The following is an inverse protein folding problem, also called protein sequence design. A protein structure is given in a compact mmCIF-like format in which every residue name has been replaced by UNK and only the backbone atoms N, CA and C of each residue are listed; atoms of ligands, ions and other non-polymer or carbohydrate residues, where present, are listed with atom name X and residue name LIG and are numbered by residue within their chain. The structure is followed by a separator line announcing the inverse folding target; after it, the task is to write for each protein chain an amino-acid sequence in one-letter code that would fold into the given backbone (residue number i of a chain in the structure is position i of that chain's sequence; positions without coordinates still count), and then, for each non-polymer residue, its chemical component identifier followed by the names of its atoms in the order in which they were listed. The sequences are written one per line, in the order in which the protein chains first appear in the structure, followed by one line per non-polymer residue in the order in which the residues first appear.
data_IF_334608780227
#
_entry.id   IF_334608780227
#
_cell.length_a   1.000
_cell.length_b   1.000
_cell.length_c   1.000
_cell.angle_alpha   90.00
_cell.angle_beta   90.00
_cell.angle_gamma   90.00
#
_symmetry.space_group_name_H-M   'P 1'
#
loop_
_entity.id
_entity.type
_entity.pdbx_description
1 polymer ?
2 non-polymer ?
3 water ?
#
# COMPACT_ATOMS: atom_id res chain seq x y z
N UNK A 58 -37.85 -6.78 -13.19
CA UNK A 58 -36.94 -7.84 -13.72
C UNK A 58 -36.23 -8.63 -12.62
N UNK A 59 -36.19 -9.95 -12.82
CA UNK A 59 -35.63 -10.83 -11.82
C UNK A 59 -34.21 -11.26 -12.10
N UNK A 60 -33.48 -11.50 -11.01
CA UNK A 60 -32.15 -12.06 -11.14
C UNK A 60 -32.34 -13.56 -11.34
N UNK A 61 -32.01 -14.01 -12.55
CA UNK A 61 -32.14 -15.41 -12.91
C UNK A 61 -30.76 -15.94 -13.24
N UNK A 62 -30.35 -17.00 -12.56
CA UNK A 62 -29.01 -17.58 -12.68
C UNK A 62 -29.09 -18.99 -13.28
N UNK A 63 -28.28 -19.25 -14.29
CA UNK A 63 -28.31 -20.56 -14.98
C UNK A 63 -27.55 -21.63 -14.21
N UNK A 64 -27.86 -22.89 -14.54
CA UNK A 64 -27.45 -24.05 -13.76
C UNK A 64 -25.93 -24.20 -13.70
N UNK A 65 -25.25 -23.69 -14.71
CA UNK A 65 -23.80 -23.88 -14.81
C UNK A 65 -23.04 -22.81 -14.05
N UNK A 66 -23.73 -21.80 -13.52
CA UNK A 66 -23.00 -20.65 -12.94
C UNK A 66 -22.52 -20.88 -11.51
N UNK A 67 -21.19 -20.96 -11.32
CA UNK A 67 -20.61 -21.02 -9.99
C UNK A 67 -20.22 -19.60 -9.52
N UNK A 68 -20.13 -19.44 -8.21
CA UNK A 68 -19.89 -18.14 -7.61
C UNK A 68 -19.45 -18.43 -6.20
N UNK A 69 -19.18 -17.38 -5.43
CA UNK A 69 -18.85 -17.56 -3.98
C UNK A 69 -19.80 -18.53 -3.28
N UNK A 70 -21.09 -18.39 -3.54
CA UNK A 70 -22.11 -19.15 -2.79
C UNK A 70 -22.46 -20.50 -3.41
N UNK A 71 -21.95 -20.80 -4.61
CA UNK A 71 -22.42 -21.96 -5.36
C UNK A 71 -21.28 -22.62 -6.14
N UNK A 72 -21.06 -23.90 -5.84
CA UNK A 72 -20.16 -24.73 -6.65
C UNK A 72 -20.94 -25.51 -7.70
N UNK A 73 -20.18 -26.00 -8.68
CA UNK A 73 -20.68 -26.92 -9.71
C UNK A 73 -19.88 -28.22 -9.59
N UNK A 74 -20.29 -29.31 -10.28
CA UNK A 74 -19.40 -30.49 -10.30
C UNK A 74 -17.99 -30.19 -10.85
N UNK A 75 -16.94 -30.86 -10.31
CA UNK A 75 -16.91 -31.95 -9.29
C UNK A 75 -17.04 -31.51 -7.84
N UNK A 76 -16.69 -30.26 -7.53
CA UNK A 76 -16.56 -29.85 -6.13
C UNK A 76 -17.87 -30.03 -5.34
N UNK A 77 -19.00 -29.71 -5.99
CA UNK A 77 -20.31 -29.77 -5.35
C UNK A 77 -20.69 -31.18 -4.89
N UNK A 78 -20.13 -32.19 -5.55
CA UNK A 78 -20.44 -33.58 -5.19
C UNK A 78 -19.27 -34.29 -4.53
N UNK A 79 -18.16 -33.58 -4.36
CA UNK A 79 -16.93 -34.14 -3.76
C UNK A 79 -17.01 -34.52 -2.26
N UNK A 80 -16.29 -35.59 -1.90
CA UNK A 80 -15.99 -35.90 -0.48
C UNK A 80 -14.95 -34.92 0.00
N UNK A 81 -15.16 -34.32 1.17
CA UNK A 81 -14.33 -33.22 1.58
C UNK A 81 -13.33 -33.61 2.64
N UNK A 82 -12.10 -33.18 2.45
CA UNK A 82 -11.10 -33.18 3.50
C UNK A 82 -11.00 -31.80 4.14
N UNK A 83 -11.64 -31.70 5.29
CA UNK A 83 -11.87 -30.44 5.99
C UNK A 83 -10.82 -30.29 7.10
N UNK A 84 -10.17 -29.11 7.22
CA UNK A 84 -9.20 -28.94 8.32
C UNK A 84 -9.84 -29.02 9.71
N UNK A 85 -9.04 -29.36 10.72
CA UNK A 85 -9.52 -29.41 12.11
C UNK A 85 -9.96 -28.03 12.60
N UNK A 86 -10.93 -28.02 13.50
CA UNK A 86 -11.47 -26.78 14.02
C UNK A 86 -10.47 -26.09 14.99
N UNK A 87 -10.14 -24.80 14.75
CA UNK A 87 -9.26 -24.08 15.68
C UNK A 87 -9.87 -24.07 17.10
N UNK A 88 -9.02 -24.21 18.14
CA UNK A 88 -9.59 -24.23 19.48
C UNK A 88 -9.90 -22.80 19.94
N UNK A 89 -11.16 -22.57 20.31
CA UNK A 89 -11.60 -21.26 20.79
C UNK A 89 -10.90 -20.97 22.12
N UNK A 90 -10.65 -19.71 22.45
CA UNK A 90 -9.94 -19.41 23.70
C UNK A 90 -10.38 -18.10 24.34
N UNK A 91 -10.98 -17.22 23.53
CA UNK A 91 -11.37 -15.90 24.03
C UNK A 91 -12.74 -15.87 24.69
N UNK A 92 -12.85 -15.15 25.80
CA UNK A 92 -14.13 -14.95 26.48
C UNK A 92 -14.39 -13.44 26.46
N UNK A 93 -15.52 -13.03 25.92
CA UNK A 93 -15.82 -11.58 25.75
C UNK A 93 -17.00 -11.22 26.63
N UNK A 94 -16.88 -10.13 27.39
CA UNK A 94 -18.03 -9.53 28.06
C UNK A 94 -18.14 -8.09 27.56
N UNK A 95 -19.37 -7.69 27.26
CA UNK A 95 -19.68 -6.33 26.83
C UNK A 95 -20.16 -5.52 28.04
N UNK A 96 -19.30 -4.61 28.53
CA UNK A 96 -19.62 -3.86 29.75
C UNK A 96 -20.20 -2.49 29.40
N UNK A 97 -21.40 -2.21 29.91
CA UNK A 97 -21.98 -0.89 29.75
C UNK A 97 -21.18 0.10 30.59
N UNK A 98 -20.85 1.25 30.02
CA UNK A 98 -20.11 2.31 30.73
C UNK A 98 -20.81 3.64 30.62
N UNK A 113 5.27 7.28 20.89
CA UNK A 113 5.80 8.43 20.15
C UNK A 113 5.00 8.76 18.88
N UNK A 114 3.72 9.08 19.08
CA UNK A 114 2.80 9.38 17.99
C UNK A 114 2.48 10.89 18.00
N UNK A 115 2.40 11.50 16.81
CA UNK A 115 2.20 12.96 16.65
C UNK A 115 0.88 13.20 15.96
N UNK A 116 -0.01 14.03 16.53
CA UNK A 116 -1.22 14.44 15.81
C UNK A 116 -0.94 15.76 15.08
N UNK A 117 -1.08 15.75 13.77
CA UNK A 117 -0.74 16.89 12.93
C UNK A 117 -1.92 17.27 12.01
N UNK A 118 -2.16 18.57 11.84
CA UNK A 118 -3.23 19.02 10.92
C UNK A 118 -2.81 18.88 9.46
N UNK A 119 -3.79 18.62 8.58
CA UNK A 119 -3.56 18.73 7.14
C UNK A 119 -3.79 20.19 6.77
N UNK A 120 -2.73 20.86 6.30
CA UNK A 120 -2.80 22.27 5.94
C UNK A 120 -3.03 22.54 4.45
N UNK A 121 -2.79 21.54 3.58
CA UNK A 121 -3.02 21.73 2.15
C UNK A 121 -3.17 20.34 1.54
N UNK A 122 -3.94 20.26 0.45
CA UNK A 122 -3.99 19.05 -0.36
C UNK A 122 -4.20 19.49 -1.80
N UNK A 123 -3.58 18.77 -2.74
CA UNK A 123 -3.63 19.14 -4.16
C UNK A 123 -3.89 17.87 -4.99
N UNK A 124 -4.86 17.92 -5.89
CA UNK A 124 -5.01 16.84 -6.90
C UNK A 124 -3.99 17.03 -8.03
N UNK A 125 -3.07 16.08 -8.16
CA UNK A 125 -1.96 16.21 -9.14
C UNK A 125 -2.32 15.73 -10.54
N UNK A 126 -3.35 14.89 -10.62
CA UNK A 126 -3.76 14.28 -11.89
C UNK A 126 -5.01 14.98 -12.45
N UNK A 127 -5.24 14.86 -13.75
CA UNK A 127 -6.44 15.41 -14.34
C UNK A 127 -7.64 14.60 -13.85
N UNK A 128 -8.83 15.17 -14.01
CA UNK A 128 -10.05 14.50 -13.65
C UNK A 128 -10.30 13.15 -14.38
N UNK A 129 -9.66 12.93 -15.51
CA UNK A 129 -9.88 11.71 -16.27
C UNK A 129 -8.74 10.70 -16.16
N UNK A 130 -7.81 10.95 -15.23
CA UNK A 130 -6.77 9.99 -14.96
C UNK A 130 -7.40 8.74 -14.34
N UNK A 131 -6.90 7.57 -14.70
CA UNK A 131 -7.48 6.32 -14.17
C UNK A 131 -7.20 6.23 -12.68
N UNK A 132 -6.01 6.66 -12.26
CA UNK A 132 -5.68 6.66 -10.83
C UNK A 132 -5.59 8.10 -10.36
N UNK A 133 -6.27 8.45 -9.27
CA UNK A 133 -6.22 9.83 -8.71
C UNK A 133 -5.03 9.92 -7.76
N UNK A 134 -4.13 10.84 -8.05
CA UNK A 134 -2.94 11.12 -7.22
C UNK A 134 -3.11 12.43 -6.46
N UNK A 135 -2.93 12.34 -5.14
CA UNK A 135 -3.03 13.52 -4.27
C UNK A 135 -1.67 13.84 -3.63
N UNK A 136 -1.38 15.13 -3.49
CA UNK A 136 -0.28 15.61 -2.63
C UNK A 136 -0.95 16.13 -1.36
N UNK A 137 -0.49 15.66 -0.18
CA UNK A 137 -1.03 16.12 1.11
C UNK A 137 0.12 16.79 1.89
N UNK A 138 -0.16 17.97 2.42
CA UNK A 138 0.78 18.65 3.30
C UNK A 138 0.34 18.54 4.74
N UNK A 139 1.26 18.10 5.60
CA UNK A 139 1.05 18.07 7.05
C UNK A 139 1.88 19.18 7.72
N UNK A 140 1.28 19.77 8.72
CA UNK A 140 1.92 20.87 9.45
C UNK A 140 2.57 20.24 10.70
N UNK A 141 3.91 20.11 10.65
CA UNK A 141 4.65 19.49 11.76
C UNK A 141 5.25 20.53 12.71
N UNK A 142 4.79 21.77 12.59
CA UNK A 142 5.49 22.86 13.27
C UNK A 142 5.37 22.76 14.79
N UNK A 143 4.22 22.30 15.29
CA UNK A 143 4.00 22.16 16.73
C UNK A 143 4.37 20.78 17.26
N UNK A 144 5.44 20.20 16.74
CA UNK A 144 5.91 18.88 17.17
C UNK A 144 7.43 18.96 17.25
N UNK A 145 8.06 17.91 17.74
CA UNK A 145 9.49 17.83 17.59
C UNK A 145 9.90 16.79 16.52
N UNK A 146 8.98 16.50 15.60
CA UNK A 146 9.15 15.54 14.53
C UNK A 146 10.15 16.17 13.56
N UNK A 147 11.12 15.38 13.13
CA UNK A 147 12.02 15.77 12.07
C UNK A 147 12.18 14.66 11.01
N UNK A 148 12.53 15.05 9.81
CA UNK A 148 12.72 14.05 8.76
C UNK A 148 13.73 14.53 7.74
N UNK A 149 14.23 13.57 6.98
CA UNK A 149 15.08 13.89 5.85
C UNK A 149 14.40 13.36 4.61
N UNK A 150 14.75 13.93 3.43
CA UNK A 150 14.15 13.43 2.17
C UNK A 150 14.37 11.92 2.03
N UNK A 151 13.34 11.17 1.60
CA UNK A 151 13.48 9.73 1.44
C UNK A 151 13.10 8.90 2.65
N UNK A 152 12.96 9.56 3.81
CA UNK A 152 12.37 8.92 5.00
C UNK A 152 10.93 8.44 4.71
N UNK A 153 10.47 7.46 5.50
CA UNK A 153 9.05 7.11 5.50
C UNK A 153 8.50 7.35 6.92
N UNK A 154 7.19 7.52 7.02
CA UNK A 154 6.51 7.65 8.29
C UNK A 154 5.22 6.89 8.17
N UNK A 155 4.64 6.51 9.31
CA UNK A 155 3.42 5.68 9.33
C UNK A 155 2.20 6.53 9.62
N UNK A 156 1.11 6.27 8.93
CA UNK A 156 -0.15 6.97 9.18
C UNK A 156 -1.10 5.97 9.83
N UNK A 157 -1.69 6.40 10.94
CA UNK A 157 -2.69 5.61 11.68
C UNK A 157 -4.08 5.92 11.14
N UNK A 158 -4.69 4.95 10.46
CA UNK A 158 -5.96 5.19 9.78
C UNK A 158 -7.04 4.30 10.37
N UNK A 159 -8.30 4.75 10.27
CA UNK A 159 -9.45 3.95 10.67
C UNK A 159 -10.13 3.27 9.47
N UNK A 160 -10.94 2.28 9.80
CA UNK A 160 -11.86 1.70 8.85
C UNK A 160 -12.97 2.70 8.56
N UNK A 161 -13.65 2.48 7.46
CA UNK A 161 -14.81 3.24 7.06
C UNK A 161 -15.89 3.15 8.17
N UNK A 162 -16.46 4.29 8.59
CA UNK A 162 -17.61 4.25 9.49
C UNK A 162 -18.75 3.39 8.90
N UNK A 163 -19.01 3.50 7.60
CA UNK A 163 -20.14 2.72 7.05
C UNK A 163 -19.86 1.22 7.08
N UNK A 164 -18.60 0.83 6.82
CA UNK A 164 -18.21 -0.58 6.94
C UNK A 164 -18.32 -1.12 8.39
N UNK A 165 -17.85 -0.34 9.36
CA UNK A 165 -17.92 -0.71 10.80
C UNK A 165 -19.39 -0.86 11.21
N UNK A 166 -20.24 0.10 10.82
CA UNK A 166 -21.68 0.03 11.13
C UNK A 166 -22.31 -1.22 10.51
N UNK A 167 -22.04 -1.47 9.22
CA UNK A 167 -22.59 -2.64 8.55
C UNK A 167 -22.18 -3.95 9.18
N UNK A 168 -20.90 -4.08 9.54
CA UNK A 168 -20.45 -5.26 10.21
C UNK A 168 -21.07 -5.46 11.63
N UNK A 169 -21.07 -4.41 12.44
CA UNK A 169 -21.70 -4.52 13.75
C UNK A 169 -23.20 -4.81 13.59
N UNK A 170 -23.87 -4.14 12.63
CA UNK A 170 -25.28 -4.47 12.35
C UNK A 170 -25.46 -5.96 12.02
N UNK A 171 -24.64 -6.47 11.11
CA UNK A 171 -24.70 -7.87 10.72
C UNK A 171 -24.42 -8.88 11.85
N UNK A 172 -23.65 -8.47 12.85
CA UNK A 172 -23.35 -9.31 14.00
C UNK A 172 -24.38 -9.11 15.14
N UNK A 173 -25.38 -8.26 14.86
CA UNK A 173 -26.39 -7.88 15.84
C UNK A 173 -25.79 -7.19 17.06
N UNK A 174 -24.80 -6.33 16.82
CA UNK A 174 -24.06 -5.68 17.89
C UNK A 174 -24.10 -4.18 17.82
N UNK A 175 -24.80 -3.61 16.83
CA UNK A 175 -24.79 -2.15 16.64
C UNK A 175 -25.30 -1.41 17.87
N UNK A 176 -26.31 -1.96 18.52
CA UNK A 176 -26.84 -1.32 19.71
C UNK A 176 -25.93 -1.47 20.95
N UNK A 177 -24.85 -2.22 20.81
CA UNK A 177 -23.86 -2.36 21.89
C UNK A 177 -22.52 -1.71 21.55
N UNK A 178 -22.53 -0.81 20.56
CA UNK A 178 -21.30 -0.30 19.99
C UNK A 178 -20.52 0.54 21.01
N UNK A 179 -21.21 1.07 22.01
CA UNK A 179 -20.55 1.91 23.01
C UNK A 179 -20.16 1.13 24.29
N UNK A 180 -20.49 -0.16 24.32
CA UNK A 180 -20.07 -1.03 25.43
C UNK A 180 -18.57 -1.33 25.36
N UNK A 182 -15.24 -3.63 25.79
CA UNK A 182 -14.99 -5.02 25.49
C UNK A 182 -13.96 -5.52 26.49
N UNK A 183 -14.40 -6.41 27.37
CA UNK A 183 -13.54 -6.93 28.38
C UNK A 183 -13.20 -8.35 27.92
N UNK A 184 -11.90 -8.65 27.91
CA UNK A 184 -11.41 -9.87 27.34
C UNK A 184 -10.67 -10.75 28.34
N UNK A 185 -10.97 -12.05 28.35
CA UNK A 185 -10.22 -13.00 29.18
C UNK A 185 -9.93 -14.26 28.38
N UNK A 186 -9.13 -15.14 28.95
CA UNK A 186 -8.99 -16.47 28.39
C UNK A 186 -9.97 -17.41 29.11
N UNK A 187 -10.77 -18.11 28.31
CA UNK A 187 -11.75 -19.08 28.76
C UNK A 187 -11.03 -20.08 29.66
N UNK A 188 -11.63 -20.36 30.82
CA UNK A 188 -11.07 -21.32 31.77
C UNK A 188 -10.89 -22.70 31.12
N UNK A 189 -11.80 -23.06 30.20
CA UNK A 189 -11.92 -24.41 29.64
C UNK A 189 -11.32 -24.60 28.23
N UNK A 190 -10.49 -23.65 27.79
CA UNK A 190 -9.90 -23.69 26.44
C UNK A 190 -8.84 -24.80 26.24
N UNK A 191 -8.88 -25.41 25.07
CA UNK A 191 -7.93 -26.47 24.69
C UNK A 191 -6.74 -25.94 23.88
N UNK A 192 -6.64 -24.61 23.77
CA UNK A 192 -5.51 -23.95 23.10
C UNK A 192 -4.36 -23.80 24.09
N UNK A 193 -3.18 -24.29 23.70
CA UNK A 193 -1.97 -24.13 24.48
C UNK A 193 -1.33 -22.78 24.14
N UNK A 194 -0.81 -22.09 25.16
CA UNK A 194 -0.14 -20.81 24.95
C UNK A 194 -1.09 -19.67 24.60
N UNK A 195 -2.39 -19.89 24.85
CA UNK A 195 -3.41 -18.85 24.60
C UNK A 195 -3.07 -17.54 25.33
N UNK A 196 -2.94 -16.47 24.56
CA UNK A 196 -2.71 -15.14 25.13
C UNK A 196 -3.72 -14.17 24.53
N UNK A 197 -4.04 -13.10 25.25
CA UNK A 197 -4.91 -12.04 24.74
C UNK A 197 -4.20 -11.36 23.55
N UNK A 198 -4.92 -11.13 22.43
CA UNK A 198 -4.35 -10.38 21.29
C UNK A 198 -3.87 -8.98 21.65
N UNK A 199 -2.58 -8.70 21.41
CA UNK A 199 -1.96 -7.44 21.84
C UNK A 199 -2.54 -6.20 21.17
N UNK A 200 -3.15 -6.40 20.00
CA UNK A 200 -3.70 -5.29 19.20
C UNK A 200 -5.14 -4.92 19.58
N UNK A 201 -5.73 -5.61 20.55
CA UNK A 201 -7.07 -5.24 21.04
C UNK A 201 -6.87 -4.60 22.44
N UNK A 202 -6.96 -3.25 22.52
CA UNK A 202 -6.73 -2.62 23.83
C UNK A 202 -7.83 -3.04 24.80
N UNK A 203 -7.43 -3.47 26.00
CA UNK A 203 -8.40 -4.03 26.98
C UNK A 203 -9.37 -2.95 27.41
N UNK A 204 -10.68 -3.23 27.40
CA UNK A 204 -11.66 -2.25 27.87
C UNK A 204 -12.07 -1.07 26.98
N UNK A 206 -14.12 0.63 23.66
CA UNK A 206 -15.46 0.40 23.14
C UNK A 206 -15.45 -0.51 21.91
N UNK A 207 -16.55 -1.20 21.68
CA UNK A 207 -16.64 -2.08 20.52
C UNK A 207 -16.44 -1.26 19.24
N UNK A 208 -17.02 -0.06 19.23
CA UNK A 208 -16.90 0.88 18.11
C UNK A 208 -15.43 1.20 17.84
N UNK A 209 -14.73 1.57 18.91
CA UNK A 209 -13.34 1.95 18.81
C UNK A 209 -12.49 0.82 18.27
N UNK A 210 -12.68 -0.37 18.83
CA UNK A 210 -11.93 -1.54 18.41
C UNK A 210 -12.16 -1.86 16.92
N UNK A 211 -13.42 -1.89 16.50
CA UNK A 211 -13.68 -2.15 15.07
C UNK A 211 -13.17 -1.05 14.12
N UNK A 212 -13.23 0.20 14.57
CA UNK A 212 -12.79 1.35 13.76
C UNK A 212 -11.26 1.40 13.69
N UNK A 213 -10.60 1.29 14.83
CA UNK A 213 -9.15 1.56 14.86
C UNK A 213 -8.20 0.36 15.04
N UNK A 214 -8.73 -0.78 15.47
CA UNK A 214 -7.84 -1.86 15.96
C UNK A 214 -7.82 -3.13 15.09
N UNK A 215 -8.89 -3.36 14.36
CA UNK A 215 -9.05 -4.65 13.63
C UNK A 215 -9.02 -4.42 12.13
N UNK A 216 -8.25 -5.23 11.39
CA UNK A 216 -8.28 -5.10 9.92
C UNK A 216 -9.53 -5.84 9.42
N UNK A 217 -10.68 -5.18 9.44
CA UNK A 217 -11.93 -5.87 9.02
C UNK A 217 -11.92 -6.25 7.54
N UNK A 218 -11.06 -5.60 6.73
CA UNK A 218 -10.88 -5.91 5.32
C UNK A 218 -10.13 -7.23 5.01
N UNK A 219 -9.50 -7.82 6.02
CA UNK A 219 -8.60 -8.94 5.83
C UNK A 219 -9.33 -10.08 5.14
N UNK A 220 -8.68 -10.74 4.20
CA UNK A 220 -9.27 -11.92 3.55
C UNK A 220 -9.27 -13.06 4.59
N UNK A 221 -10.46 -13.62 4.93
CA UNK A 221 -10.52 -14.70 5.90
C UNK A 221 -9.74 -15.91 5.42
N UNK A 222 -8.87 -16.43 6.27
CA UNK A 222 -8.09 -17.60 5.95
C UNK A 222 -8.99 -18.81 5.99
N UNK A 223 -8.47 -19.94 5.52
CA UNK A 223 -9.22 -21.19 5.52
C UNK A 223 -9.60 -21.64 6.92
N UNK A 224 -8.74 -21.37 7.91
CA UNK A 224 -9.04 -21.75 9.31
C UNK A 224 -10.17 -20.92 9.94
N UNK A 225 -10.27 -19.67 9.52
CA UNK A 225 -11.39 -18.82 9.90
C UNK A 225 -12.71 -19.32 9.27
N UNK A 226 -12.70 -19.56 7.96
CA UNK A 226 -13.84 -20.21 7.26
C UNK A 226 -14.27 -21.52 7.95
N UNK A 227 -13.28 -22.31 8.36
CA UNK A 227 -13.52 -23.58 9.07
C UNK A 227 -14.32 -23.38 10.35
N UNK A 228 -13.90 -22.39 11.15
CA UNK A 228 -14.58 -21.99 12.37
C UNK A 228 -16.02 -21.50 12.10
N UNK A 229 -16.25 -20.86 10.95
CA UNK A 229 -17.55 -20.28 10.63
C UNK A 229 -18.59 -21.34 10.23
N UNK A 230 -18.10 -22.47 9.69
CA UNK A 230 -18.91 -23.66 9.42
C UNK A 230 -19.81 -23.98 10.64
N UNK A 231 -19.25 -23.88 11.82
CA UNK A 231 -19.97 -24.33 13.01
C UNK A 231 -21.05 -23.35 13.48
N UNK A 232 -21.07 -22.17 12.89
CA UNK A 232 -22.05 -21.14 13.22
C UNK A 232 -23.01 -20.88 12.07
N UNK A 233 -23.03 -21.79 11.09
CA UNK A 233 -23.88 -21.65 9.91
C UNK A 233 -24.93 -22.76 9.94
N UNK A 234 -26.20 -22.35 9.97
CA UNK A 234 -27.30 -23.31 10.17
C UNK A 234 -27.95 -23.83 8.89
N UNK A 235 -27.84 -23.06 7.80
CA UNK A 235 -28.42 -23.51 6.54
C UNK A 235 -27.51 -24.57 5.95
N UNK A 236 -28.10 -25.69 5.54
CA UNK A 236 -27.37 -26.85 5.03
C UNK A 236 -26.52 -26.56 3.81
N UNK A 237 -27.09 -25.87 2.82
CA UNK A 237 -26.33 -25.54 1.61
C UNK A 237 -25.20 -24.55 1.91
N UNK A 238 -25.49 -23.54 2.73
CA UNK A 238 -24.47 -22.53 3.11
C UNK A 238 -23.34 -23.15 3.93
N UNK A 239 -23.69 -23.99 4.89
CA UNK A 239 -22.69 -24.70 5.70
C UNK A 239 -21.81 -25.55 4.78
N UNK A 240 -22.45 -26.24 3.83
CA UNK A 240 -21.74 -27.10 2.89
C UNK A 240 -20.77 -26.29 2.04
N UNK A 241 -21.20 -25.11 1.60
CA UNK A 241 -20.35 -24.28 0.71
C UNK A 241 -19.12 -23.80 1.48
N UNK A 242 -19.31 -23.41 2.73
CA UNK A 242 -18.18 -23.02 3.57
C UNK A 242 -17.22 -24.16 3.81
N UNK A 243 -17.74 -25.38 4.01
CA UNK A 243 -16.88 -26.58 4.07
C UNK A 243 -16.06 -26.76 2.79
N UNK A 244 -16.72 -26.64 1.65
CA UNK A 244 -16.01 -26.67 0.38
C UNK A 244 -14.92 -25.61 0.35
N UNK A 245 -15.25 -24.39 0.76
CA UNK A 245 -14.29 -23.28 0.61
C UNK A 245 -13.02 -23.43 1.48
N UNK A 246 -13.11 -24.15 2.60
CA UNK A 246 -11.93 -24.38 3.42
C UNK A 246 -11.25 -25.74 3.21
N UNK A 247 -11.83 -26.58 2.36
CA UNK A 247 -11.33 -27.95 2.15
C UNK A 247 -10.17 -28.05 1.16
N UNK A 248 -9.45 -29.15 1.21
CA UNK A 248 -8.48 -29.52 0.17
C UNK A 248 -9.07 -29.38 -1.24
N UNK A 249 -10.26 -29.96 -1.46
CA UNK A 249 -10.88 -30.04 -2.76
C UNK A 249 -11.34 -28.69 -3.29
N UNK A 250 -11.60 -27.76 -2.36
CA UNK A 250 -12.08 -26.39 -2.69
C UNK A 250 -11.02 -25.34 -2.88
N UNK A 251 -9.75 -25.75 -2.98
CA UNK A 251 -8.62 -24.83 -3.15
C UNK A 251 -8.79 -23.85 -4.33
N UNK A 252 -9.12 -24.36 -5.51
CA UNK A 252 -9.39 -23.48 -6.66
C UNK A 252 -10.51 -22.45 -6.41
N UNK A 253 -11.63 -22.92 -5.86
CA UNK A 253 -12.78 -22.06 -5.54
C UNK A 253 -12.39 -21.00 -4.50
N UNK A 254 -11.65 -21.39 -3.46
CA UNK A 254 -11.13 -20.40 -2.50
C UNK A 254 -10.26 -19.36 -3.21
N UNK A 255 -9.28 -19.81 -4.01
CA UNK A 255 -8.39 -18.87 -4.68
C UNK A 255 -9.16 -17.90 -5.55
N UNK A 256 -10.11 -18.43 -6.32
CA UNK A 256 -10.93 -17.63 -7.25
C UNK A 256 -11.92 -16.69 -6.54
N UNK A 257 -12.73 -17.26 -5.65
CA UNK A 257 -13.90 -16.56 -5.15
C UNK A 257 -13.67 -15.82 -3.83
N UNK A 258 -12.63 -16.21 -3.11
CA UNK A 258 -12.29 -15.54 -1.86
C UNK A 258 -11.02 -14.70 -1.97
N UNK A 259 -9.90 -15.34 -2.34
CA UNK A 259 -8.60 -14.65 -2.41
C UNK A 259 -8.55 -13.65 -3.56
N UNK A 260 -8.78 -14.10 -4.80
CA UNK A 260 -8.69 -13.19 -5.97
C UNK A 260 -9.74 -12.08 -5.90
N UNK A 261 -10.85 -12.41 -5.28
CA UNK A 261 -12.02 -11.55 -5.24
C UNK A 261 -11.88 -10.50 -4.17
N UNK A 263 -12.37 -10.96 -0.98
CA UNK A 263 -13.54 -10.97 -0.09
C UNK A 263 -13.13 -10.72 1.35
N UNK A 264 -13.87 -9.86 2.05
CA UNK A 264 -13.61 -9.68 3.49
C UNK A 264 -14.74 -10.34 4.31
N UNK A 265 -14.61 -10.34 5.64
CA UNK A 265 -15.65 -10.92 6.53
C UNK A 265 -17.06 -10.42 6.25
N UNK A 266 -17.26 -9.12 6.19
CA UNK A 266 -18.61 -8.62 5.92
C UNK A 266 -19.16 -9.24 4.59
N UNK A 267 -18.34 -9.27 3.54
CA UNK A 267 -18.76 -9.84 2.24
C UNK A 267 -19.21 -11.29 2.42
N UNK A 268 -18.44 -12.07 3.15
CA UNK A 268 -18.82 -13.46 3.39
C UNK A 268 -20.12 -13.59 4.18
N UNK A 269 -20.25 -12.80 5.25
CA UNK A 269 -21.41 -12.89 6.11
C UNK A 269 -22.67 -12.47 5.33
N UNK A 270 -22.52 -11.50 4.44
CA UNK A 270 -23.67 -11.08 3.63
C UNK A 270 -24.02 -12.18 2.62
N UNK A 271 -23.00 -12.87 2.15
CA UNK A 271 -23.20 -13.96 1.16
C UNK A 271 -23.72 -15.22 1.80
N UNK A 272 -23.41 -15.43 3.09
CA UNK A 272 -23.92 -16.57 3.84
C UNK A 272 -24.81 -16.12 5.04
N UNK A 273 -26.05 -15.66 4.74
CA UNK A 273 -26.87 -14.97 5.74
C UNK A 273 -27.16 -15.80 7.00
N UNK A 274 -27.07 -17.11 6.90
CA UNK A 274 -27.30 -17.98 8.07
C UNK A 274 -26.08 -18.18 8.98
N UNK A 275 -24.94 -17.59 8.60
CA UNK A 275 -23.74 -17.67 9.43
C UNK A 275 -23.83 -16.60 10.55
N UNK A 276 -23.86 -17.03 11.80
CA UNK A 276 -23.98 -16.09 12.91
C UNK A 276 -22.88 -16.37 13.91
N UNK A 277 -21.65 -15.86 13.63
CA UNK A 277 -20.53 -16.17 14.52
C UNK A 277 -20.53 -15.30 15.77
N UNK A 278 -19.94 -15.81 16.85
CA UNK A 278 -19.85 -14.99 18.07
C UNK A 278 -18.74 -13.96 17.95
N UNK A 279 -18.89 -12.83 18.63
CA UNK A 279 -17.84 -11.82 18.67
C UNK A 279 -16.50 -12.43 19.09
N UNK A 280 -16.50 -13.33 20.09
CA UNK A 280 -15.20 -13.92 20.52
C UNK A 280 -14.42 -14.53 19.35
N UNK A 281 -15.13 -15.17 18.41
CA UNK A 281 -14.48 -15.81 17.25
C UNK A 281 -13.84 -14.79 16.32
N UNK A 282 -14.55 -13.71 16.03
CA UNK A 282 -13.97 -12.64 15.25
C UNK A 282 -12.68 -12.14 15.89
N UNK A 283 -12.69 -11.96 17.21
CA UNK A 283 -11.50 -11.37 17.88
C UNK A 283 -10.30 -12.30 17.98
N UNK A 284 -10.55 -13.61 17.80
CA UNK A 284 -9.50 -14.61 17.61
C UNK A 284 -8.93 -14.64 16.19
N UNK A 285 -9.66 -14.11 15.22
CA UNK A 285 -9.20 -14.22 13.83
C UNK A 285 -8.90 -12.93 13.09
N UNK A 286 -9.52 -11.82 13.47
CA UNK A 286 -9.30 -10.58 12.69
C UNK A 286 -7.92 -10.04 13.06
N UNK A 287 -7.07 -9.73 12.06
CA UNK A 287 -5.74 -9.24 12.49
C UNK A 287 -5.70 -7.77 12.89
N UNK A 288 -4.53 -7.30 13.35
CA UNK A 288 -4.35 -5.88 13.70
C UNK A 288 -4.56 -4.99 12.47
N UNK A 289 -5.24 -3.85 12.65
CA UNK A 289 -5.31 -2.81 11.62
C UNK A 289 -3.96 -2.08 11.58
N UNK A 290 -3.17 -2.32 10.55
CA UNK A 290 -1.77 -1.78 10.54
C UNK A 290 -1.73 -0.35 10.06
N UNK A 291 -0.84 0.49 10.64
CA UNK A 291 -0.64 1.79 10.02
C UNK A 291 -0.02 1.66 8.62
N UNK A 292 -0.29 2.62 7.72
CA UNK A 292 0.25 2.59 6.35
C UNK A 292 1.40 3.60 6.28
N UNK A 293 2.59 3.17 5.80
CA UNK A 293 3.71 4.08 5.58
C UNK A 293 3.60 4.85 4.29
N UNK A 294 4.06 6.09 4.36
CA UNK A 294 4.21 6.97 3.20
C UNK A 294 5.62 7.55 3.16
N UNK A 295 6.08 7.90 1.95
CA UNK A 295 7.42 8.51 1.81
C UNK A 295 7.41 10.02 1.92
N UNK A 296 8.42 10.59 2.57
CA UNK A 296 8.55 12.03 2.61
C UNK A 296 8.83 12.55 1.18
N UNK A 297 7.95 13.41 0.66
CA UNK A 297 8.03 13.93 -0.72
C UNK A 297 8.44 15.41 -0.69
N UNK A 298 9.18 15.81 0.35
CA UNK A 298 9.61 17.22 0.53
C UNK A 298 10.89 17.25 1.33
N UNK A 299 11.53 18.41 1.36
CA UNK A 299 12.67 18.69 2.25
C UNK A 299 12.21 19.74 3.25
N UNK A 300 12.53 19.54 4.53
CA UNK A 300 12.33 20.57 5.56
C UNK A 300 13.14 21.84 5.29
N UNK A 301 14.17 21.77 4.46
CA UNK A 301 14.87 23.02 4.06
C UNK A 301 13.98 23.91 3.17
N UNK A 302 13.18 23.26 2.34
CA UNK A 302 12.39 23.92 1.33
C UNK A 302 11.00 24.36 1.81
N UNK A 303 10.40 23.58 2.71
CA UNK A 303 9.08 23.84 3.29
C UNK A 303 9.23 23.65 4.81
N UNK A 304 9.99 24.54 5.49
CA UNK A 304 10.19 24.29 6.92
C UNK A 304 8.87 24.23 7.70
N UNK A 305 8.77 23.26 8.62
CA UNK A 305 7.55 23.12 9.41
C UNK A 305 6.44 22.36 8.69
N UNK A 306 6.71 21.92 7.45
CA UNK A 306 5.75 21.09 6.69
C UNK A 306 6.36 19.74 6.31
N UNK A 307 5.48 18.80 6.00
CA UNK A 307 5.89 17.50 5.49
C UNK A 307 4.90 17.16 4.39
N UNK A 308 5.40 16.85 3.21
CA UNK A 308 4.49 16.43 2.11
C UNK A 308 4.59 14.95 1.86
N UNK A 309 3.49 14.39 1.37
CA UNK A 309 3.52 13.06 0.81
C UNK A 309 2.53 12.99 -0.31
N UNK A 310 2.74 11.97 -1.14
CA UNK A 310 1.99 11.82 -2.41
C UNK A 310 1.47 10.40 -2.46
N UNK A 311 0.21 10.22 -2.86
CA UNK A 311 -0.33 8.86 -2.94
C UNK A 311 -1.41 8.74 -4.00
N UNK A 312 -1.46 7.58 -4.66
CA UNK A 312 -2.62 7.31 -5.50
C UNK A 312 -3.71 6.76 -4.61
N UNK A 313 -4.96 7.15 -4.86
CA UNK A 313 -6.10 6.56 -4.12
C UNK A 313 -6.26 5.15 -4.70
N UNK A 314 -6.12 4.12 -3.86
CA UNK A 314 -6.24 2.75 -4.35
C UNK A 314 -7.72 2.41 -4.55
N UNK A 315 -8.02 1.77 -5.67
CA UNK A 315 -9.37 1.32 -5.97
C UNK A 315 -9.25 -0.06 -6.56
N UNK A 316 -10.08 -0.98 -6.12
CA UNK A 316 -9.95 -2.36 -6.60
C UNK A 316 -11.36 -2.98 -6.68
N UNK A 317 -11.50 -4.01 -7.52
CA UNK A 317 -12.70 -4.85 -7.66
C UNK A 317 -12.76 -5.86 -6.53
N UNK A 318 -13.93 -5.97 -5.91
CA UNK A 318 -14.10 -6.87 -4.75
C UNK A 318 -15.37 -7.73 -4.84
N UNK A 319 -15.68 -8.43 -3.73
CA UNK A 319 -16.91 -9.23 -3.57
C UNK A 319 -18.20 -8.40 -3.30
N UNK A 320 -18.05 -7.11 -3.00
CA UNK A 320 -19.20 -6.20 -2.78
C UNK A 320 -20.25 -6.34 -3.86
N UNK A 321 -21.51 -6.39 -3.43
CA UNK A 321 -22.67 -6.70 -4.28
C UNK A 321 -23.33 -5.43 -4.83
N UNK A 322 -23.23 -4.34 -4.06
CA UNK A 322 -23.89 -3.07 -4.35
C UNK A 322 -22.89 -1.94 -4.69
N UNK A 323 -21.60 -2.26 -4.69
CA UNK A 323 -20.53 -1.33 -5.05
C UNK A 323 -19.53 -2.07 -5.92
N UNK A 324 -19.02 -1.42 -6.95
CA UNK A 324 -18.13 -2.10 -7.85
C UNK A 324 -16.66 -1.91 -7.47
N UNK A 325 -16.27 -0.66 -7.22
CA UNK A 325 -14.91 -0.42 -6.80
C UNK A 325 -14.98 -0.11 -5.33
N UNK A 326 -14.02 -0.64 -4.58
CA UNK A 326 -13.84 -0.36 -3.16
C UNK A 326 -12.54 0.46 -3.10
N UNK A 327 -12.41 1.42 -2.19
CA UNK A 327 -11.17 2.18 -2.04
C UNK A 327 -10.31 1.55 -0.96
N UNK A 328 -9.01 1.80 -1.04
CA UNK A 328 -8.09 1.34 -0.01
C UNK A 328 -8.52 1.92 1.32
N UNK A 329 -8.13 1.29 2.43
CA UNK A 329 -8.53 1.78 3.75
C UNK A 329 -7.91 3.17 4.01
N UNK A 330 -6.59 3.30 3.83
CA UNK A 330 -5.93 4.52 4.30
C UNK A 330 -6.15 5.59 3.25
N UNK A 331 -5.96 5.25 1.96
CA UNK A 331 -6.10 6.28 0.93
C UNK A 331 -7.56 6.73 0.73
N UNK A 332 -8.51 5.82 0.87
CA UNK A 332 -9.98 6.17 0.92
C UNK A 332 -10.31 7.18 2.01
N UNK A 333 -9.75 6.95 3.19
CA UNK A 333 -9.91 7.85 4.35
C UNK A 333 -9.26 9.20 4.14
N UNK A 334 -8.01 9.20 3.70
CA UNK A 334 -7.30 10.45 3.41
C UNK A 334 -8.06 11.29 2.38
N UNK A 335 -8.59 10.64 1.35
CA UNK A 335 -9.31 11.36 0.30
C UNK A 335 -10.57 12.02 0.85
N UNK A 336 -11.27 11.29 1.72
CA UNK A 336 -12.43 11.85 2.41
C UNK A 336 -12.00 13.02 3.30
N UNK A 337 -10.91 12.87 4.05
CA UNK A 337 -10.46 13.93 4.96
C UNK A 337 -10.17 15.26 4.28
N UNK A 338 -9.52 15.17 3.12
CA UNK A 338 -9.07 16.37 2.43
C UNK A 338 -10.08 16.97 1.46
N UNK A 339 -11.27 16.38 1.37
CA UNK A 339 -12.30 16.86 0.43
C UNK A 339 -12.56 18.35 0.63
N UNK A 340 -12.68 18.77 1.88
CA UNK A 340 -13.00 20.17 2.19
C UNK A 340 -11.80 21.10 2.13
N UNK A 341 -10.57 20.55 2.12
CA UNK A 341 -9.35 21.35 1.98
C UNK A 341 -8.80 21.39 0.52
N UNK A 342 -9.32 20.52 -0.32
CA UNK A 342 -8.83 20.35 -1.69
C UNK A 342 -9.21 21.53 -2.60
N UNK A 357 -10.18 24.45 12.04
CA UNK A 357 -10.90 23.21 11.84
C UNK A 357 -10.23 22.32 10.77
N UNK A 358 -8.90 22.38 10.66
CA UNK A 358 -8.20 21.47 9.73
C UNK A 358 -8.36 20.04 10.25
N UNK A 359 -8.52 19.07 9.31
CA UNK A 359 -8.56 17.71 9.81
C UNK A 359 -7.17 17.35 10.34
N UNK A 360 -7.11 16.51 11.36
CA UNK A 360 -5.83 16.04 11.91
C UNK A 360 -5.66 14.54 11.71
N UNK A 361 -4.40 14.08 11.60
CA UNK A 361 -4.07 12.67 11.52
C UNK A 361 -2.90 12.38 12.46
N UNK A 362 -2.83 11.15 12.94
CA UNK A 362 -1.76 10.69 13.81
C UNK A 362 -0.70 9.95 12.99
N UNK A 363 0.54 10.34 13.19
CA UNK A 363 1.67 9.78 12.48
C UNK A 363 2.77 9.44 13.46
N UNK A 364 3.67 8.56 13.02
CA UNK A 364 4.89 8.30 13.76
C UNK A 364 6.04 7.96 12.85
N UNK A 365 7.27 8.35 13.25
CA UNK A 365 8.42 8.09 12.39
C UNK A 365 8.80 6.62 12.35
N UNK A 366 9.48 6.25 11.28
CA UNK A 366 10.11 4.97 11.18
C UNK A 366 11.53 5.20 11.71
N UNK A 367 11.97 4.31 12.60
CA UNK A 367 13.23 4.55 13.33
C UNK A 367 14.42 4.36 12.38
N UNK A 368 14.31 3.41 11.45
CA UNK A 368 15.35 3.20 10.46
C UNK A 368 14.91 3.71 9.09
N UNK A 369 15.73 4.56 8.49
CA UNK A 369 15.50 5.02 7.12
C UNK A 369 16.85 5.02 6.40
N UNK A 370 16.91 4.46 5.20
CA UNK A 370 18.18 4.36 4.45
C UNK A 370 18.12 4.96 3.05
N UNK A 371 16.94 5.32 2.60
CA UNK A 371 16.78 5.82 1.23
C UNK A 371 17.10 7.32 1.16
N UNK A 372 18.37 7.63 1.31
CA UNK A 372 18.84 9.01 1.53
C UNK A 372 19.83 9.45 0.48
N UNK A 373 19.83 10.75 0.19
CA UNK A 373 20.90 11.39 -0.58
C UNK A 373 22.28 11.03 0.03
N UNK A 374 23.34 10.96 -0.81
CA UNK A 374 24.69 10.70 -0.28
C UNK A 374 25.08 11.84 0.66
N UNK A 375 25.80 11.54 1.75
CA UNK A 375 26.31 12.64 2.61
C UNK A 375 27.22 13.61 1.82
N UNK A 376 27.96 13.08 0.86
CA UNK A 376 28.84 13.89 0.02
C UNK A 376 28.06 14.41 -1.20
N UNK A 377 27.76 15.72 -1.22
CA UNK A 377 26.96 16.32 -2.29
C UNK A 377 27.66 16.35 -3.66
N UNK A 378 28.96 16.02 -3.71
CA UNK A 378 29.66 16.02 -5.02
C UNK A 378 29.35 14.75 -5.83
N UNK A 379 28.77 13.76 -5.17
CA UNK A 379 28.58 12.45 -5.76
C UNK A 379 27.37 12.47 -6.69
N UNK A 380 27.53 12.00 -7.95
CA UNK A 380 26.41 12.01 -8.86
C UNK A 380 25.35 10.94 -8.53
N UNK A 381 24.09 11.23 -8.80
CA UNK A 381 23.04 10.24 -8.56
C UNK A 381 22.06 10.05 -9.71
N UNK A 382 21.45 8.86 -9.73
CA UNK A 382 20.46 8.51 -10.71
C UNK A 382 19.20 8.13 -9.93
N UNK A 383 18.07 8.74 -10.30
CA UNK A 383 16.80 8.49 -9.60
C UNK A 383 15.84 7.86 -10.60
N UNK A 384 15.19 6.78 -10.20
CA UNK A 384 14.27 6.07 -11.11
C UNK A 384 12.92 5.93 -10.39
N UNK A 385 11.92 6.68 -10.86
CA UNK A 385 10.70 6.79 -10.06
C UNK A 385 9.48 6.96 -10.93
N UNK A 386 8.97 5.86 -11.52
CA UNK A 386 7.76 5.96 -12.32
C UNK A 386 6.52 6.23 -11.46
N UNK A 387 5.57 6.97 -12.02
CA UNK A 387 4.34 7.29 -11.25
C UNK A 387 4.60 7.94 -9.91
N UNK A 388 3.89 7.51 -8.90
CA UNK A 388 4.07 8.11 -7.58
C UNK A 388 5.42 7.79 -6.94
N UNK A 389 6.14 6.80 -7.51
CA UNK A 389 7.54 6.55 -7.12
C UNK A 389 8.43 7.79 -7.27
N UNK A 390 7.96 8.85 -7.93
CA UNK A 390 8.72 10.09 -8.03
C UNK A 390 8.82 10.80 -6.67
N UNK A 391 7.92 10.46 -5.76
CA UNK A 391 7.72 11.18 -4.48
C UNK A 391 9.00 11.50 -3.68
N UNK A 392 9.81 10.48 -3.30
CA UNK A 392 10.97 10.93 -2.53
C UNK A 392 11.94 11.82 -3.32
N UNK A 393 11.93 11.69 -4.65
CA UNK A 393 12.88 12.44 -5.51
C UNK A 393 12.53 13.92 -5.61
N UNK A 394 11.25 14.23 -5.44
CA UNK A 394 10.84 15.63 -5.28
C UNK A 394 11.49 16.22 -4.05
N UNK A 395 11.48 15.46 -2.94
CA UNK A 395 12.17 15.85 -1.71
C UNK A 395 13.69 15.94 -1.93
N UNK A 396 14.30 14.96 -2.60
CA UNK A 396 15.77 15.05 -2.90
C UNK A 396 16.09 16.35 -3.65
N UNK A 397 15.28 16.67 -4.67
CA UNK A 397 15.52 17.87 -5.51
C UNK A 397 15.30 19.20 -4.76
N UNK A 398 14.27 19.26 -3.91
CA UNK A 398 14.05 20.38 -3.03
C UNK A 398 15.23 20.58 -2.10
N UNK A 399 15.72 19.50 -1.51
CA UNK A 399 16.86 19.58 -0.61
C UNK A 399 18.10 20.16 -1.31
N UNK A 400 18.44 19.58 -2.43
CA UNK A 400 19.56 20.09 -3.20
C UNK A 400 19.40 21.55 -3.68
N UNK A 401 18.18 21.96 -4.04
CA UNK A 401 17.91 23.39 -4.38
C UNK A 401 18.34 24.34 -3.26
N UNK A 402 17.90 24.00 -2.04
CA UNK A 402 18.24 24.76 -0.86
C UNK A 402 19.73 24.72 -0.54
N UNK A 403 20.33 23.53 -0.62
CA UNK A 403 21.79 23.37 -0.40
C UNK A 403 22.59 24.21 -1.37
N UNK A 404 22.20 24.17 -2.65
CA UNK A 404 22.83 24.99 -3.71
C UNK A 404 22.65 26.50 -3.49
N UNK A 405 21.47 26.91 -3.02
CA UNK A 405 21.21 28.31 -2.70
C UNK A 405 22.17 28.84 -1.65
N UNK A 406 22.39 28.03 -0.62
CA UNK A 406 23.34 28.33 0.43
C UNK A 406 24.78 28.46 -0.13
N UNK A 407 25.18 27.54 -1.01
CA UNK A 407 26.55 27.51 -1.57
C UNK A 407 26.61 27.46 -3.09
N UNK A 408 26.33 28.58 -3.78
CA UNK A 408 26.68 28.53 -5.21
C UNK A 408 28.18 28.23 -5.36
N UNK A 409 28.61 27.77 -6.53
CA UNK A 409 30.03 27.45 -6.78
C UNK A 409 30.50 26.13 -6.12
N UNK A 410 29.64 25.56 -5.27
CA UNK A 410 29.91 24.26 -4.66
C UNK A 410 30.06 23.19 -5.72
N UNK A 411 30.76 22.11 -5.37
CA UNK A 411 30.86 20.96 -6.25
C UNK A 411 29.66 20.08 -5.96
N UNK A 412 28.61 20.24 -6.75
CA UNK A 412 27.43 19.40 -6.58
C UNK A 412 27.36 18.39 -7.71
N UNK A 413 27.14 17.13 -7.36
CA UNK A 413 27.14 16.08 -8.38
C UNK A 413 25.94 16.19 -9.29
N UNK A 414 25.99 15.52 -10.43
CA UNK A 414 24.84 15.50 -11.33
C UNK A 414 23.66 14.82 -10.63
N UNK A 415 22.47 15.20 -11.04
CA UNK A 415 21.22 14.51 -10.62
C UNK A 415 20.43 14.17 -11.89
N UNK A 416 20.23 12.89 -12.13
CA UNK A 416 19.42 12.37 -13.23
C UNK A 416 18.10 11.84 -12.66
N UNK A 417 17.00 12.15 -13.33
CA UNK A 417 15.68 11.52 -13.02
C UNK A 417 15.09 10.85 -14.23
N UNK A 418 14.75 9.56 -14.06
CA UNK A 418 13.97 8.82 -15.01
C UNK A 418 12.58 8.70 -14.40
N UNK A 419 11.64 9.37 -15.07
CA UNK A 419 10.24 9.41 -14.66
C UNK A 419 9.40 8.74 -15.75
N UNK A 420 8.34 8.07 -15.37
CA UNK A 420 7.42 7.48 -16.32
C UNK A 420 6.00 7.66 -15.83
N UNK A 421 5.08 7.85 -16.77
CA UNK A 421 3.65 7.87 -16.45
C UNK A 421 2.90 7.36 -17.69
N UNK A 422 1.57 7.28 -17.62
CA UNK A 422 0.77 6.79 -18.79
C UNK A 422 0.61 7.79 -19.91
N UNK A 423 0.22 9.01 -19.56
CA UNK A 423 -0.19 10.04 -20.53
C UNK A 423 0.37 11.38 -20.14
N UNK A 424 1.11 11.98 -21.08
CA UNK A 424 1.63 13.33 -20.91
C UNK A 424 0.55 14.32 -20.42
N UNK A 425 -0.66 14.17 -20.93
CA UNK A 425 -1.77 15.09 -20.62
C UNK A 425 -2.69 14.65 -19.46
N UNK A 426 -2.32 13.61 -18.70
CA UNK A 426 -3.16 13.17 -17.56
C UNK A 426 -2.45 13.02 -16.23
N UNK A 427 -1.32 12.35 -16.24
CA UNK A 427 -0.67 11.97 -14.97
C UNK A 427 0.83 12.28 -14.95
N UNK A 428 1.22 13.35 -15.66
CA UNK A 428 2.61 13.80 -15.64
C UNK A 428 2.81 14.60 -14.35
N UNK A 429 3.03 13.86 -13.27
CA UNK A 429 3.15 14.46 -11.94
C UNK A 429 4.29 15.47 -11.87
N UNK A 430 4.06 16.57 -11.17
CA UNK A 430 5.11 17.58 -10.92
C UNK A 430 5.77 18.20 -12.16
N UNK A 431 5.07 18.20 -13.27
CA UNK A 431 5.67 18.63 -14.54
C UNK A 431 6.30 20.04 -14.39
N UNK A 432 5.55 20.96 -13.79
CA UNK A 432 6.02 22.31 -13.65
C UNK A 432 7.19 22.43 -12.67
N UNK A 433 7.11 21.70 -11.56
CA UNK A 433 8.19 21.72 -10.60
C UNK A 433 9.49 21.14 -11.18
N UNK A 434 9.36 20.06 -11.93
CA UNK A 434 10.53 19.48 -12.59
C UNK A 434 11.14 20.49 -13.58
N UNK A 435 10.29 21.21 -14.30
CA UNK A 435 10.77 22.22 -15.25
C UNK A 435 11.61 23.25 -14.48
N UNK A 436 11.10 23.65 -13.32
CA UNK A 436 11.78 24.58 -12.41
C UNK A 436 13.17 24.03 -12.02
N UNK A 437 13.20 22.79 -11.55
CA UNK A 437 14.47 22.18 -11.17
C UNK A 437 15.51 22.15 -12.32
N UNK A 438 15.06 21.84 -13.51
CA UNK A 438 15.95 21.85 -14.68
C UNK A 438 16.48 23.28 -14.98
N UNK A 439 15.55 24.24 -15.00
CA UNK A 439 15.86 25.63 -15.35
C UNK A 439 16.96 26.14 -14.45
N UNK A 440 16.87 25.82 -13.17
CA UNK A 440 17.87 26.26 -12.17
C UNK A 440 19.08 25.35 -11.95
N UNK A 441 19.29 24.37 -12.83
CA UNK A 441 20.50 23.55 -12.77
C UNK A 441 20.54 22.62 -11.57
N UNK A 442 19.39 22.32 -10.97
CA UNK A 442 19.37 21.45 -9.82
C UNK A 442 19.23 20.02 -10.32
N UNK A 443 18.22 19.83 -11.16
CA UNK A 443 18.07 18.58 -11.86
C UNK A 443 18.92 18.71 -13.11
N UNK A 444 19.84 17.76 -13.30
CA UNK A 444 20.77 17.81 -14.46
C UNK A 444 20.14 17.29 -15.75
N UNK A 445 19.47 16.14 -15.66
CA UNK A 445 18.81 15.49 -16.79
C UNK A 445 17.48 14.93 -16.35
N UNK A 446 16.46 15.12 -17.19
CA UNK A 446 15.14 14.54 -16.98
C UNK A 446 14.78 13.72 -18.20
N UNK A 447 14.44 12.45 -18.00
CA UNK A 447 14.04 11.54 -19.11
C UNK A 447 12.68 10.96 -18.77
N UNK A 448 11.67 11.36 -19.52
CA UNK A 448 10.31 10.96 -19.18
C UNK A 448 9.75 10.04 -20.25
N UNK A 449 9.11 8.97 -19.82
CA UNK A 449 8.53 8.02 -20.75
C UNK A 449 7.03 8.06 -20.53
N UNK A 450 6.27 7.83 -21.61
CA UNK A 450 4.80 7.83 -21.54
C UNK A 450 4.32 6.50 -22.07
N UNK A 451 3.72 5.70 -21.21
CA UNK A 451 3.51 4.31 -21.57
C UNK A 451 2.27 4.09 -22.45
N UNK A 452 1.39 5.09 -22.53
CA UNK A 452 0.12 4.91 -23.24
C UNK A 452 -0.18 6.00 -24.24
N UNK A 453 0.78 6.87 -24.50
CA UNK A 453 0.62 7.83 -25.54
C UNK A 453 1.03 7.21 -26.88
N UNK A 454 0.27 7.54 -27.92
CA UNK A 454 0.49 7.05 -29.29
C UNK A 454 1.76 7.68 -29.85
N UNK A 455 2.63 6.86 -30.49
CA UNK A 455 3.91 7.38 -31.00
C UNK A 455 3.74 8.18 -32.29
N UNK A 462 10.17 5.33 -29.65
CA UNK A 462 10.14 6.12 -28.39
C UNK A 462 9.94 5.26 -27.12
N UNK A 463 10.87 5.43 -26.17
CA UNK A 463 10.84 4.76 -24.86
C UNK A 463 9.46 4.82 -24.20
N UNK A 464 8.92 3.66 -23.87
CA UNK A 464 7.61 3.50 -23.23
C UNK A 464 7.67 3.43 -21.68
N UNK A 465 8.78 2.88 -21.15
CA UNK A 465 8.93 2.75 -19.69
C UNK A 465 10.29 3.24 -19.21
N UNK A 466 10.45 3.45 -17.91
CA UNK A 466 11.73 3.98 -17.40
C UNK A 466 12.92 3.10 -17.82
N UNK A 467 12.71 1.80 -17.83
CA UNK A 467 13.80 0.85 -18.20
C UNK A 467 14.32 1.05 -19.64
N UNK A 468 13.44 1.43 -20.56
CA UNK A 468 13.85 1.73 -21.94
C UNK A 468 14.68 2.98 -22.02
N UNK A 469 14.31 4.00 -21.26
CA UNK A 469 15.11 5.19 -21.24
C UNK A 469 16.45 5.00 -20.57
N UNK A 470 16.49 4.17 -19.53
CA UNK A 470 17.75 3.90 -18.85
C UNK A 470 18.74 3.24 -19.85
N UNK A 471 18.23 2.26 -20.60
CA UNK A 471 19.00 1.59 -21.66
C UNK A 471 19.52 2.51 -22.75
N UNK A 472 18.73 3.52 -23.09
CA UNK A 472 19.13 4.49 -24.09
C UNK A 472 20.28 5.38 -23.58
N UNK A 473 20.44 5.45 -22.27
CA UNK A 473 21.50 6.28 -21.70
C UNK A 473 22.46 5.44 -20.89
N UNK A 474 22.66 4.20 -21.36
CA UNK A 474 23.49 3.23 -20.67
C UNK A 474 24.91 3.69 -20.43
N UNK A 475 25.47 4.40 -21.40
CA UNK A 475 26.88 4.81 -21.30
C UNK A 475 27.06 5.75 -20.11
N UNK A 476 26.17 6.72 -20.00
CA UNK A 476 26.24 7.70 -18.89
C UNK A 476 25.93 7.00 -17.55
N UNK A 477 24.97 6.09 -17.54
CA UNK A 477 24.55 5.40 -16.33
C UNK A 477 25.73 4.54 -15.84
N UNK A 478 26.35 3.77 -16.74
CA UNK A 478 27.54 2.95 -16.38
C UNK A 478 28.68 3.79 -15.82
N UNK A 479 29.01 4.88 -16.50
CA UNK A 479 30.09 5.76 -16.08
C UNK A 479 29.85 6.39 -14.70
N UNK A 480 28.64 6.92 -14.48
CA UNK A 480 28.25 7.40 -13.16
C UNK A 480 28.48 6.35 -12.06
N UNK A 481 27.96 5.14 -12.27
CA UNK A 481 28.04 4.12 -11.22
C UNK A 481 29.45 3.52 -11.06
N UNK A 482 30.15 3.37 -12.17
CA UNK A 482 31.38 2.58 -12.15
C UNK A 482 32.66 3.40 -12.20
N UNK A 483 32.61 4.64 -12.70
CA UNK A 483 33.79 5.50 -12.68
C UNK A 483 33.69 6.69 -11.74
N UNK A 484 32.44 7.04 -11.36
CA UNK A 484 32.19 8.29 -10.63
C UNK A 484 31.59 8.11 -9.24
N UNK A 485 31.61 6.89 -8.74
CA UNK A 485 31.19 6.55 -7.35
C UNK A 485 29.69 6.87 -7.11
N UNK A 486 28.88 6.83 -8.16
CA UNK A 486 27.53 7.37 -8.09
C UNK A 486 26.58 6.39 -7.39
N UNK A 487 25.39 6.89 -7.10
CA UNK A 487 24.35 6.06 -6.49
C UNK A 487 23.16 6.05 -7.38
N UNK A 488 22.44 4.95 -7.37
CA UNK A 488 21.20 4.83 -8.07
C UNK A 488 20.08 4.43 -7.08
N UNK A 489 18.91 5.02 -7.26
CA UNK A 489 17.73 4.86 -6.38
C UNK A 489 16.54 4.53 -7.25
N UNK A 490 15.76 3.53 -6.82
CA UNK A 490 14.59 3.02 -7.54
C UNK A 490 13.45 3.01 -6.52
N UNK A 491 12.36 3.70 -6.87
CA UNK A 491 11.23 3.81 -5.98
C UNK A 491 9.93 3.59 -6.78
N UNK A 492 8.99 2.90 -6.18
CA UNK A 492 7.64 2.91 -6.73
C UNK A 492 6.87 1.69 -6.31
N UNK A 493 5.62 1.59 -6.76
CA UNK A 493 4.78 0.57 -6.19
C UNK A 493 5.05 -0.83 -6.76
N UNK A 494 5.39 -0.92 -8.04
CA UNK A 494 5.60 -2.25 -8.64
C UNK A 494 6.95 -2.93 -8.30
N UNK A 495 6.87 -4.21 -7.87
CA UNK A 495 8.05 -5.08 -7.72
C UNK A 495 8.57 -5.54 -9.09
N UNK A 496 7.65 -5.57 -10.08
CA UNK A 496 7.96 -5.84 -11.46
C UNK A 496 8.81 -4.72 -12.05
N UNK A 497 8.50 -3.49 -11.65
CA UNK A 497 9.22 -2.34 -12.12
C UNK A 497 10.66 -2.46 -11.64
N UNK A 498 10.82 -2.80 -10.35
CA UNK A 498 12.11 -2.97 -9.73
C UNK A 498 12.98 -4.03 -10.43
N UNK A 499 12.38 -5.17 -10.72
CA UNK A 499 13.02 -6.25 -11.49
C UNK A 499 13.38 -5.81 -12.91
N UNK A 500 12.48 -5.04 -13.55
CA UNK A 500 12.70 -4.56 -14.91
C UNK A 500 13.86 -3.58 -14.97
N UNK A 501 13.94 -2.69 -13.98
CA UNK A 501 15.04 -1.75 -13.88
C UNK A 501 16.36 -2.51 -13.66
N UNK A 502 16.33 -3.42 -12.71
CA UNK A 502 17.47 -4.28 -12.41
C UNK A 502 18.03 -4.96 -13.67
N UNK A 503 17.16 -5.61 -14.44
CA UNK A 503 17.56 -6.34 -15.65
C UNK A 503 18.13 -5.42 -16.75
N UNK A 504 17.56 -4.22 -16.84
CA UNK A 504 18.09 -3.18 -17.72
C UNK A 504 19.53 -2.81 -17.38
N UNK A 505 19.80 -2.64 -16.09
CA UNK A 505 21.12 -2.26 -15.58
C UNK A 505 22.10 -3.43 -15.83
N UNK A 506 21.58 -4.65 -15.69
CA UNK A 506 22.42 -5.82 -15.99
C UNK A 506 22.87 -5.74 -17.45
N UNK A 507 21.93 -5.51 -18.38
CA UNK A 507 22.26 -5.37 -19.77
C UNK A 507 23.22 -4.20 -20.01
N UNK A 508 23.01 -3.11 -19.29
CA UNK A 508 23.81 -1.91 -19.56
C UNK A 508 25.29 -2.18 -19.23
N UNK A 509 25.51 -2.75 -18.05
CA UNK A 509 26.90 -3.03 -17.61
C UNK A 509 27.60 -4.05 -18.52
N UNK A 510 26.88 -5.10 -18.93
CA UNK A 510 27.43 -6.07 -19.90
C UNK A 510 27.91 -5.40 -21.20
N UNK A 511 27.03 -4.60 -21.80
CA UNK A 511 27.34 -3.90 -23.06
C UNK A 511 28.39 -2.80 -22.87
N UNK A 512 28.25 -1.99 -21.81
CA UNK A 512 29.21 -0.88 -21.63
C UNK A 512 30.65 -1.28 -21.27
N UNK A 513 30.79 -2.25 -20.37
CA UNK A 513 32.09 -2.67 -19.95
C UNK A 513 32.52 -3.86 -20.81
N UNK A 514 31.54 -4.54 -21.41
CA UNK A 514 31.82 -5.68 -22.27
C UNK A 514 32.23 -6.85 -21.41
N UNK A 515 31.45 -7.11 -20.37
CA UNK A 515 31.59 -8.29 -19.53
C UNK A 515 30.37 -9.19 -19.71
N UNK A 516 30.43 -10.39 -19.14
CA UNK A 516 29.35 -11.37 -19.25
C UNK A 516 28.22 -10.96 -18.36
N UNK A 517 27.00 -11.32 -18.76
CA UNK A 517 25.78 -11.13 -17.95
C UNK A 517 25.96 -11.51 -16.47
N UNK A 518 26.74 -12.54 -16.20
CA UNK A 518 26.97 -13.00 -14.82
C UNK A 518 27.82 -12.03 -13.94
N UNK A 519 28.90 -11.51 -14.51
CA UNK A 519 29.74 -10.51 -13.83
C UNK A 519 28.91 -9.22 -13.62
N UNK A 520 28.17 -8.81 -14.66
CA UNK A 520 27.23 -7.67 -14.56
C UNK A 520 26.27 -7.82 -13.40
N UNK A 521 25.64 -9.00 -13.29
CA UNK A 521 24.73 -9.25 -12.16
C UNK A 521 25.42 -9.13 -10.79
N UNK A 522 26.65 -9.61 -10.70
CA UNK A 522 27.36 -9.56 -9.41
C UNK A 522 27.82 -8.14 -9.09
N UNK A 523 28.10 -7.36 -10.13
CA UNK A 523 28.41 -5.93 -9.93
C UNK A 523 27.25 -5.21 -9.24
N UNK A 524 26.02 -5.43 -9.73
CA UNK A 524 24.86 -4.77 -9.11
C UNK A 524 24.69 -5.24 -7.70
N UNK A 525 24.99 -6.53 -7.42
CA UNK A 525 24.81 -7.04 -6.08
C UNK A 525 25.80 -6.37 -5.15
N UNK A 526 27.03 -6.16 -5.63
CA UNK A 526 28.07 -5.48 -4.86
C UNK A 526 27.73 -3.97 -4.71
N UNK A 527 27.20 -3.35 -5.77
CA UNK A 527 26.59 -1.99 -5.62
C UNK A 527 25.54 -1.93 -4.48
N UNK A 528 24.58 -2.87 -4.44
CA UNK A 528 23.62 -2.91 -3.33
C UNK A 528 24.29 -3.09 -2.00
N UNK A 529 25.23 -4.03 -1.92
CA UNK A 529 25.95 -4.29 -0.65
C UNK A 529 26.65 -3.03 -0.15
N UNK A 530 27.25 -2.26 -1.06
CA UNK A 530 27.85 -0.99 -0.69
C UNK A 530 26.88 0.21 -0.46
N UNK A 531 25.57 -0.04 -0.51
CA UNK A 531 24.55 1.01 -0.34
C UNK A 531 24.62 2.12 -1.40
N UNK A 532 25.03 1.76 -2.63
CA UNK A 532 25.01 2.67 -3.79
C UNK A 532 23.91 2.31 -4.81
N UNK A 533 23.20 1.22 -4.56
CA UNK A 533 22.02 0.86 -5.34
C UNK A 533 20.91 0.60 -4.31
N UNK A 534 19.99 1.56 -4.19
CA UNK A 534 18.97 1.54 -3.18
C UNK A 534 17.56 1.41 -3.77
N UNK A 535 16.69 0.70 -3.06
CA UNK A 535 15.32 0.49 -3.49
C UNK A 535 14.32 0.88 -2.38
N UNK A 536 13.22 1.52 -2.77
CA UNK A 536 12.10 1.79 -1.89
C UNK A 536 10.86 1.35 -2.67
N UNK A 537 10.52 0.07 -2.53
CA UNK A 537 9.45 -0.56 -3.28
C UNK A 537 8.23 -0.66 -2.37
N UNK A 538 7.05 -0.38 -2.92
CA UNK A 538 5.89 -0.06 -2.07
C UNK A 538 4.87 -1.14 -2.01
N UNK A 539 4.98 -2.15 -2.88
CA UNK A 539 4.12 -3.33 -2.78
C UNK A 539 4.95 -4.63 -2.63
#
# INVERSE_FOLDING_TARGET
GSPEFGALPVASPASLRTDLVKSELLHIESQVELLRFDDSGRKDSEVLKQNAVNSNQSNVVIEDFESSLTRSVPPLSQASLNIPGLPPEYLQVHLQESLGQEESQVSVTSADPVFQVPISKAVQLTTNDAIKTTLLVELDISNTDFSYQPGDAFSVICPNSDSEVQSLLQRLQLEDKREHXVLLKIKADTKKKGATLPQHIPAGXSLQFIFTWCLEIRAIPKKAFLRALVDYTSDSAEKRRLQELCSKQGAADYSRFVRDAXACLLDLLLAFPSCQPPLSLLLEHLPKLQPRPYSCASSSLFHPGKLHFVFNIVEFLSTATTEVLRKGVCTGWLALLVASVLQPNIHASHEDSGKALAPKISIFPRTTNSFHLPDDPSIPIIMVGPGTGIAPFIGFLQHREKLQEQHPDGNFGAMWLFFGCRHKDRDYLFRKELRHFLKHGILTHLKVSFSRDAPVGEEEAPAKYVQDNIQLHGQQVARILLQENGHIYVCGDAKNMAKDVHDALVQIISKEVGVEKLEAMKTLATLKEEKRYLQDIWS
#
